data_IF_862498754944
#
_entry.id   IF_862498754944
#
_cell.length_a   1.000
_cell.length_b   1.000
_cell.length_c   1.000
_cell.angle_alpha   90.00
_cell.angle_beta   90.00
_cell.angle_gamma   90.00
#
_symmetry.space_group_name_H-M   'P 1'
#
loop_
_entity.id
_entity.type
_entity.pdbx_description
1 polymer ?
#
# COMPACT_ATOMS: atom_id res chain seq x y z
N UNK A 1 -35.19 31.82 44.17
CA UNK A 1 -36.53 31.26 43.11
C UNK A 1 -36.09 30.74 41.87
N UNK A 2 -36.40 28.96 41.71
CA UNK A 2 -36.61 29.04 40.49
C UNK A 2 -36.70 27.30 41.02
N UNK A 3 -37.93 27.25 41.65
CA UNK A 3 -38.99 26.00 41.68
C UNK A 3 -39.19 25.35 40.63
N UNK A 4 -39.58 24.08 39.92
CA UNK A 4 -40.29 23.39 39.07
C UNK A 4 -39.48 23.36 37.66
N UNK A 5 -39.78 22.27 37.45
CA UNK A 5 -39.40 21.24 36.15
C UNK A 5 -39.85 20.08 36.13
N UNK A 6 -40.91 19.53 35.65
CA UNK A 6 -41.62 18.41 36.13
C UNK A 6 -41.16 16.85 35.75
N UNK A 7 -41.06 16.03 36.41
CA UNK A 7 -40.55 14.48 36.43
C UNK A 7 -41.05 13.80 35.31
N UNK A 8 -42.19 14.49 34.66
CA UNK A 8 -43.19 13.45 34.57
C UNK A 8 -42.60 13.26 32.48
N UNK A 9 -41.55 13.12 32.17
CA UNK A 9 -41.31 13.00 30.65
C UNK A 9 -40.65 11.87 30.80
N UNK A 10 -39.80 11.20 31.27
CA UNK A 10 -39.07 10.18 31.30
C UNK A 10 -39.85 8.97 30.84
N UNK A 11 -40.46 8.51 31.70
CA UNK A 11 -41.47 7.66 31.64
C UNK A 11 -41.96 7.29 30.04
N UNK A 12 -42.12 8.05 29.58
CA UNK A 12 -43.00 7.73 28.14
C UNK A 12 -41.59 7.46 27.01
N UNK A 13 -40.20 7.89 27.01
CA UNK A 13 -39.62 7.54 26.25
C UNK A 13 -38.75 6.14 26.52
N UNK A 14 -38.85 5.44 27.97
CA UNK A 14 -38.76 3.94 28.58
C UNK A 14 -39.52 2.79 27.42
N UNK A 15 -41.13 3.40 27.52
CA UNK A 15 -42.14 2.48 27.15
C UNK A 15 -42.28 2.40 25.49
N UNK A 16 -41.45 3.64 25.05
CA UNK A 16 -41.21 3.42 23.44
C UNK A 16 -40.58 2.44 22.86
N UNK A 17 -39.36 2.93 23.36
CA UNK A 17 -37.71 2.32 23.56
C UNK A 17 -38.38 0.30 23.64
N UNK A 18 -38.83 0.23 24.86
CA UNK A 18 -39.14 -1.16 24.75
C UNK A 18 -40.18 -2.07 23.93
N UNK A 19 -41.21 -0.87 22.67
CA UNK A 19 -41.81 -1.66 22.11
C UNK A 19 -41.29 -1.61 20.58
N UNK A 20 -40.44 -0.96 20.40
CA UNK A 20 -39.21 -1.09 19.52
C UNK A 20 -38.42 -2.09 19.76
N UNK A 21 -38.14 -2.83 20.97
CA UNK A 21 -37.42 -3.81 21.07
C UNK A 21 -37.84 -5.27 20.76
N UNK A 22 -39.10 -5.01 20.97
CA UNK A 22 -39.92 -6.51 20.70
C UNK A 22 -40.76 -6.31 19.21
N UNK A 23 -40.23 -5.35 18.32
CA UNK A 23 -40.61 -5.59 16.90
C UNK A 23 -39.26 -6.27 16.30
N UNK A 24 -38.13 -5.98 16.41
CA UNK A 24 -36.64 -6.83 16.30
C UNK A 24 -36.46 -8.17 16.60
N UNK A 25 -37.68 -8.51 16.77
CA UNK A 25 -37.44 -10.55 17.61
C UNK A 25 -38.27 -11.19 16.30
N UNK A 26 -38.22 -11.04 14.78
CA UNK A 26 -38.96 -11.62 14.27
C UNK A 26 -37.28 -12.50 13.41
N UNK A 27 -37.40 -14.04 13.72
CA UNK A 27 -36.24 -14.46 13.06
C UNK A 27 -36.47 -14.23 11.58
N UNK A 28 -35.16 -13.60 11.20
CA UNK A 28 -34.73 -13.49 9.28
C UNK A 28 -34.76 -14.73 9.55
N UNK A 29 -35.68 -15.67 8.81
CA UNK A 29 -35.16 -17.03 7.88
C UNK A 29 -34.09 -16.92 7.02
N UNK A 30 -33.02 -17.58 8.17
CA UNK A 30 -31.54 -18.43 6.92
C UNK A 30 -32.39 -18.64 5.80
N UNK A 31 -32.48 -17.76 4.84
CA UNK A 31 -32.01 -18.01 3.50
C UNK A 31 -30.82 -18.92 3.27
N UNK A 32 -31.27 -20.22 2.86
CA UNK A 32 -29.86 -21.19 2.67
C UNK A 32 -28.71 -20.81 2.60
N UNK A 33 -27.64 -21.32 3.29
CA UNK A 33 -25.93 -21.14 3.14
C UNK A 33 -26.01 -21.83 1.77
N UNK A 34 -26.65 -22.09 0.62
CA UNK A 34 -26.67 -22.60 -0.71
C UNK A 34 -25.07 -21.84 -1.67
N UNK A 35 -25.42 -20.67 -1.21
CA UNK A 35 -24.26 -20.05 -1.95
C UNK A 35 -23.15 -19.78 -1.54
N UNK A 36 -22.95 -20.42 -0.69
CA UNK A 36 -21.34 -19.92 0.24
C UNK A 36 -20.68 -21.36 -0.33
N UNK A 37 -21.37 -22.28 -0.32
CA UNK A 37 -20.51 -23.74 -0.94
C UNK A 37 -20.38 -23.80 -2.18
N UNK A 38 -21.12 -23.28 -3.19
CA UNK A 38 -21.23 -22.69 -5.11
C UNK A 38 -19.46 -21.59 -5.11
N UNK A 39 -19.69 -21.06 -3.93
CA UNK A 39 -18.47 -20.20 -4.00
C UNK A 39 -16.99 -20.62 -3.76
N UNK A 40 -17.08 -21.15 -2.82
CA UNK A 40 -16.02 -21.65 -2.21
C UNK A 40 -15.58 -22.43 -3.06
N UNK A 41 -16.51 -24.17 -4.00
CA UNK A 41 -15.90 -24.37 -5.16
C UNK A 41 -15.63 -23.27 -6.18
N UNK A 42 -15.58 -22.33 -6.65
CA UNK A 42 -15.58 -21.53 -7.84
C UNK A 42 -14.31 -20.91 -7.76
N UNK A 43 -13.96 -20.63 -6.24
CA UNK A 43 -12.62 -20.12 -5.90
C UNK A 43 -11.74 -21.33 -5.78
N UNK A 44 -12.19 -22.20 -5.14
CA UNK A 44 -11.23 -23.53 -5.37
C UNK A 44 -10.84 -23.75 -7.29
N UNK A 45 -11.61 -23.85 -7.90
CA UNK A 45 -11.43 -24.18 -9.01
C UNK A 45 -11.33 -23.20 -10.30
N UNK A 46 -11.16 -21.54 -9.96
CA UNK A 46 -10.36 -20.63 -10.37
C UNK A 46 -8.77 -20.87 -9.91
N UNK A 47 -8.90 -21.01 -8.73
CA UNK A 47 -7.26 -21.33 -8.12
C UNK A 47 -6.48 -22.16 -8.39
N UNK A 48 -7.55 -23.65 -8.95
CA UNK A 48 -6.99 -24.85 -9.73
C UNK A 48 -6.73 -24.65 -10.84
N UNK A 49 -7.78 -23.76 -11.68
CA UNK A 49 -7.64 -23.33 -13.25
C UNK A 49 -6.33 -22.36 -13.27
N UNK A 50 -6.05 -21.68 -12.42
CA UNK A 50 -4.41 -20.72 -11.93
C UNK A 50 -3.32 -21.64 -12.10
N UNK A 51 -3.94 -22.27 -11.09
CA UNK A 51 -2.68 -23.43 -10.69
C UNK A 51 -2.23 -24.15 -11.81
N UNK A 52 -3.14 -25.05 -12.98
CA UNK A 52 -3.20 -25.53 -13.81
C UNK A 52 -2.42 -25.16 -15.34
N UNK A 53 -3.21 -23.61 -15.25
CA UNK A 53 -1.85 -22.35 -15.56
C UNK A 53 -0.32 -22.70 -15.73
N UNK A 54 -0.22 -22.95 -14.26
CA UNK A 54 0.93 -23.01 -13.80
C UNK A 54 1.62 -24.29 -14.51
N UNK A 55 2.62 -24.34 -15.57
CA UNK A 55 2.94 -25.94 -15.99
C UNK A 55 3.47 -26.64 -14.89
N UNK A 56 2.42 -27.62 -14.80
CA UNK A 56 3.60 -28.94 -13.81
C UNK A 56 4.77 -28.78 -14.64
N UNK A 57 5.85 -29.12 -14.03
CA UNK A 57 6.99 -29.47 -14.22
C UNK A 57 6.96 -30.80 -13.61
N UNK A 58 7.04 -31.28 -15.44
CA UNK A 58 7.68 -33.02 -15.47
C UNK A 58 9.04 -33.09 -14.38
N UNK A 59 8.81 -33.47 -12.98
CA UNK A 59 9.80 -33.94 -12.63
C UNK A 59 10.81 -34.68 -13.14
N UNK A 60 10.76 -35.20 -13.95
CA UNK A 60 11.82 -35.90 -15.31
C UNK A 60 11.86 -35.61 -16.53
N UNK A 61 13.27 -34.65 -17.07
CA UNK A 61 13.04 -34.73 -18.05
C UNK A 61 13.34 -33.42 -18.85
N UNK A 62 14.32 -32.49 -18.37
CA UNK A 62 13.92 -31.08 -19.28
C UNK A 62 15.45 -30.07 -19.61
N UNK A 63 16.50 -30.40 -19.52
CA UNK A 63 17.40 -29.78 -19.32
C UNK A 63 17.13 -27.93 -19.97
N UNK A 64 16.34 -27.06 -19.65
CA UNK A 64 16.48 -26.02 -20.18
C UNK A 64 14.99 -25.06 -19.10
N UNK A 65 15.78 -23.87 -18.82
CA UNK A 65 15.30 -23.02 -18.52
C UNK A 65 13.64 -22.96 -18.31
N UNK A 66 13.22 -22.51 -17.16
CA UNK A 66 11.91 -22.70 -16.88
C UNK A 66 11.65 -21.78 -17.68
N UNK A 67 10.82 -22.13 -18.83
CA UNK A 67 10.00 -20.78 -19.98
C UNK A 67 8.60 -20.53 -19.32
N UNK A 68 8.73 -19.69 -18.50
CA UNK A 68 7.22 -19.02 -17.60
C UNK A 68 7.33 -17.84 -18.82
N UNK A 69 6.29 -17.65 -20.15
CA UNK A 69 5.83 -16.98 -20.83
C UNK A 69 5.59 -15.54 -20.44
N UNK A 70 6.18 -14.62 -21.05
CA UNK A 70 5.58 -12.98 -20.58
C UNK A 70 3.77 -13.20 -20.83
N UNK A 71 3.45 -13.68 -21.55
CA UNK A 71 2.15 -13.53 -21.87
C UNK A 71 1.32 -14.37 -20.55
N UNK A 72 2.12 -15.40 -20.31
CA UNK A 72 1.52 -16.14 -18.74
C UNK A 72 1.42 -15.50 -17.21
N UNK A 73 2.62 -14.80 -17.02
CA UNK A 73 2.44 -13.97 -16.35
C UNK A 73 1.52 -12.48 -15.83
N UNK A 74 1.34 -12.13 -17.33
CA UNK A 74 0.14 -10.94 -17.44
C UNK A 74 -1.35 -11.62 -17.21
N UNK A 75 -1.43 -13.22 -17.54
CA UNK A 75 -2.61 -13.94 -17.26
C UNK A 75 -3.08 -14.19 -16.10
N UNK A 76 -1.82 -14.63 -15.06
CA UNK A 76 -1.76 -14.55 -13.75
C UNK A 76 -2.21 -13.69 -12.93
N UNK A 77 -1.83 -12.08 -13.41
CA UNK A 77 -2.17 -10.57 -12.89
C UNK A 77 -3.36 -10.75 -13.26
N UNK A 78 -3.96 -10.46 -14.68
CA UNK A 78 -5.35 -10.32 -14.87
C UNK A 78 -5.96 -11.23 -13.82
N UNK A 79 -6.27 -12.46 -13.51
CA UNK A 79 -6.25 -13.23 -13.01
C UNK A 79 -6.84 -12.90 -11.56
N UNK A 80 -5.59 -12.43 -10.86
CA UNK A 80 -6.15 -12.45 -10.00
C UNK A 80 -6.93 -10.54 -9.55
N UNK A 81 -6.75 -9.95 -10.46
CA UNK A 81 -7.46 -8.83 -10.76
C UNK A 81 -8.97 -9.14 -11.07
N UNK A 82 -9.25 -10.05 -11.56
CA UNK A 82 -10.38 -10.09 -12.12
C UNK A 82 -11.12 -11.15 -11.04
N UNK A 83 -10.66 -11.48 -9.97
CA UNK A 83 -10.96 -12.19 -8.71
C UNK A 83 -11.62 -11.14 -7.64
N UNK A 84 -9.97 -10.24 -7.63
CA UNK A 84 -10.61 -8.87 -6.61
C UNK A 84 -11.28 -8.30 -7.16
N UNK A 85 -11.71 -8.31 -8.35
CA UNK A 85 -13.08 -7.21 -8.63
C UNK A 85 -13.85 -7.72 -8.72
N UNK A 86 -14.27 -9.49 -9.21
CA UNK A 86 -15.53 -10.41 -8.59
C UNK A 86 -16.39 -10.53 -7.34
N UNK A 87 -14.76 -10.79 -6.75
CA UNK A 87 -15.57 -10.39 -4.86
C UNK A 87 -16.22 -9.21 -4.55
N UNK A 88 -15.30 -8.24 -4.87
CA UNK A 88 -15.61 -6.91 -4.61
C UNK A 88 -17.32 -6.76 -5.08
N UNK A 89 -17.47 -6.98 -6.51
CA UNK A 89 -18.99 -6.82 -7.03
C UNK A 89 -19.85 -7.89 -6.07
N UNK A 90 -19.39 -9.16 -6.22
CA UNK A 90 -20.57 -9.88 -5.52
C UNK A 90 -21.06 -9.67 -3.89
N UNK A 91 -19.98 -8.90 -2.96
CA UNK A 91 -20.11 -8.09 -2.18
C UNK A 91 -21.27 -7.18 -2.43
N UNK A 92 -20.81 -6.40 -3.51
CA UNK A 92 -21.90 -5.15 -3.70
C UNK A 92 -23.19 -5.63 -3.92
N UNK A 93 -23.43 -6.76 -4.66
CA UNK A 93 -24.65 -7.28 -4.70
C UNK A 93 -25.56 -8.42 -3.52
N UNK A 94 -24.81 -8.07 -2.89
CA UNK A 94 -25.08 -9.20 -1.37
C UNK A 94 -24.96 -10.77 -1.72
N UNK A 95 -24.56 -11.01 -2.66
CA UNK A 95 -24.04 -12.73 -2.91
C UNK A 95 -23.65 -13.44 -1.99
N UNK A 96 -22.13 -12.89 -1.92
CA UNK A 96 -21.50 -13.45 -0.55
C UNK A 96 -21.44 -12.73 0.56
N UNK A 97 -20.97 -13.19 2.00
CA UNK A 97 -20.60 -12.69 3.11
C UNK A 97 -19.14 -11.89 2.89
N UNK A 98 -19.33 -10.78 3.85
CA UNK A 98 -18.20 -9.41 3.79
C UNK A 98 -17.18 -10.60 3.97
N UNK A 99 -16.93 -11.30 5.01
CA UNK A 99 -16.60 -12.14 5.23
C UNK A 99 -15.32 -13.00 4.24
N UNK A 100 -16.01 -13.75 3.06
CA UNK A 100 -16.24 -14.53 2.20
C UNK A 100 -15.41 -13.48 1.21
N UNK A 101 -15.87 -12.05 0.91
CA UNK A 101 -15.34 -11.44 -0.52
C UNK A 101 -13.96 -11.25 0.39
N UNK A 102 -13.70 -10.61 1.74
CA UNK A 102 -12.46 -10.33 1.89
C UNK A 102 -11.32 -11.16 1.98
N UNK A 103 -11.72 -12.79 2.14
CA UNK A 103 -10.64 -13.61 2.08
C UNK A 103 -10.16 -13.89 0.01
N UNK A 104 -11.38 -13.77 -0.31
CA UNK A 104 -11.46 -13.47 -1.69
C UNK A 104 -10.34 -12.67 -2.28
N UNK A 105 -10.42 -11.40 -2.05
CA UNK A 105 -9.82 -10.45 -2.54
C UNK A 105 -8.66 -10.29 -1.77
N UNK A 106 -8.35 -11.17 -0.66
CA UNK A 106 -6.77 -11.78 -0.06
C UNK A 106 -5.80 -12.72 -0.82
N UNK A 107 -6.98 -13.49 -1.29
CA UNK A 107 -6.20 -14.36 -2.80
C UNK A 107 -5.94 -13.73 -3.72
N UNK A 108 -6.90 -12.97 -4.03
CA UNK A 108 -6.76 -12.18 -5.82
C UNK A 108 -6.00 -11.28 -5.66
N UNK A 109 -5.30 -10.61 -4.36
CA UNK A 109 -4.26 -9.65 -4.51
C UNK A 109 -3.01 -10.55 -4.44
N UNK A 110 -2.78 -11.50 -3.48
CA UNK A 110 -1.67 -12.86 -3.66
C UNK A 110 -1.63 -13.06 -4.90
N UNK A 111 -2.43 -13.23 -5.68
CA UNK A 111 -2.03 -14.30 -7.07
C UNK A 111 -1.73 -12.51 -8.14
N UNK A 112 -1.85 -11.73 -8.68
CA UNK A 112 -2.18 -10.45 -8.82
C UNK A 112 -0.87 -10.26 -8.22
N UNK A 113 -0.12 -10.07 -7.27
CA UNK A 113 1.20 -9.69 -7.08
C UNK A 113 2.28 -10.82 -7.19
N UNK A 114 1.80 -11.99 -7.06
CA UNK A 114 2.78 -13.32 -8.01
C UNK A 114 2.74 -12.70 -9.11
N UNK A 115 2.13 -12.94 -10.14
CA UNK A 115 1.78 -12.48 -11.41
C UNK A 115 2.91 -10.98 -11.82
N UNK A 116 2.78 -10.09 -11.08
CA UNK A 116 3.91 -8.77 -11.40
C UNK A 116 5.10 -9.67 -10.82
N UNK A 117 5.40 -10.07 -9.80
CA UNK A 117 6.65 -10.54 -9.34
C UNK A 117 7.81 -11.79 -10.78
N UNK A 118 6.69 -12.58 -11.15
CA UNK A 118 7.26 -13.15 -12.44
C UNK A 118 7.13 -12.60 -13.16
N UNK A 119 6.04 -11.43 -13.81
CA UNK A 119 6.17 -10.64 -15.16
C UNK A 119 7.88 -9.70 -15.18
N UNK A 120 8.04 -9.44 -14.05
CA UNK A 120 9.37 -8.36 -13.48
C UNK A 120 10.65 -9.72 -13.89
N UNK A 121 10.30 -11.02 -13.15
CA UNK A 121 11.60 -11.91 -13.81
C UNK A 121 12.06 -12.28 -14.73
N UNK A 122 10.97 -12.33 -15.51
CA UNK A 122 11.11 -13.12 -16.68
C UNK A 122 11.03 -11.83 -17.90
N UNK A 123 10.95 -10.02 -17.36
CA UNK A 123 11.17 -9.11 -18.81
C UNK A 123 12.32 -8.67 -18.50
N UNK A 124 13.25 -8.53 -19.36
CA UNK A 124 14.37 -7.87 -19.01
C UNK A 124 14.26 -6.27 -18.96
N UNK A 125 15.27 -5.69 -17.93
CA UNK A 125 15.36 -4.65 -17.67
C UNK A 125 15.34 -3.43 -18.52
N UNK A 126 14.95 -2.51 -19.09
CA UNK A 126 14.66 -1.66 -20.18
C UNK A 126 16.37 -0.63 -19.82
N UNK A 127 17.36 -1.15 -20.37
CA UNK A 127 18.39 -0.30 -20.73
C UNK A 127 18.70 1.05 -21.37
N UNK A 128 18.49 2.44 -20.56
CA UNK A 128 18.18 3.89 -21.63
C UNK A 128 19.22 4.32 -21.04
N UNK A 129 19.84 4.83 -22.48
CA UNK A 129 21.16 6.23 -22.47
C UNK A 129 20.69 7.23 -21.29
N UNK A 130 21.68 7.53 -20.71
CA UNK A 130 21.32 8.87 -19.88
C UNK A 130 21.11 9.98 -20.98
N UNK A 131 21.06 10.46 -22.29
CA UNK A 131 20.96 10.91 -23.31
C UNK A 131 19.33 11.02 -23.25
N UNK A 132 18.60 10.58 -23.09
CA UNK A 132 17.27 10.07 -22.93
C UNK A 132 16.05 10.45 -21.60
N UNK A 133 17.44 11.26 -20.86
CA UNK A 133 16.68 12.19 -19.53
C UNK A 133 15.62 13.37 -20.37
N UNK A 134 14.61 13.34 -19.60
CA UNK A 134 13.58 14.51 -20.46
C UNK A 134 14.13 15.60 -20.01
N UNK A 135 14.76 15.90 -18.88
CA UNK A 135 15.15 17.14 -18.08
C UNK A 135 16.89 17.19 -18.09
N UNK A 136 17.49 17.44 -18.22
CA UNK A 136 18.52 17.88 -17.56
C UNK A 136 19.04 18.11 -15.83
N UNK A 137 19.41 17.46 -15.57
CA UNK A 137 20.13 17.15 -13.99
C UNK A 137 19.88 18.70 -13.32
N UNK A 138 20.63 20.02 -14.11
CA UNK A 138 20.79 21.34 -13.39
C UNK A 138 19.32 21.39 -13.03
N UNK A 139 18.38 21.15 -13.52
CA UNK A 139 16.99 21.29 -13.20
C UNK A 139 16.29 20.70 -12.12
N UNK A 140 16.75 19.57 -11.51
CA UNK A 140 16.68 18.81 -10.42
C UNK A 140 16.50 20.04 -9.52
N UNK A 141 17.39 20.92 -9.20
CA UNK A 141 17.91 21.33 -7.90
C UNK A 141 16.61 22.57 -7.95
N UNK A 142 16.46 23.33 -8.65
CA UNK A 142 15.38 24.21 -8.60
C UNK A 142 14.07 23.78 -8.50
N UNK A 143 13.74 22.66 -9.30
CA UNK A 143 12.52 21.66 -8.68
C UNK A 143 12.40 21.68 -7.52
N UNK A 144 13.32 20.78 -7.00
CA UNK A 144 13.69 20.63 -5.81
C UNK A 144 13.12 21.01 -4.80
N UNK A 145 14.32 22.27 -4.91
CA UNK A 145 14.25 23.51 -4.09
C UNK A 145 12.82 24.24 -3.83
N UNK A 146 12.35 24.69 -5.16
CA UNK A 146 10.76 25.30 -5.58
C UNK A 146 9.90 24.32 -4.71
N UNK A 147 9.76 23.10 -4.94
CA UNK A 147 8.46 22.05 -4.21
C UNK A 147 8.46 21.88 -3.21
N UNK A 148 10.16 21.18 -2.57
CA UNK A 148 10.13 21.94 -1.15
C UNK A 148 9.77 22.71 -0.43
N UNK A 149 10.36 24.15 -0.82
CA UNK A 149 10.14 25.05 -0.26
C UNK A 149 8.24 25.65 -0.22
N UNK A 150 7.72 24.94 -1.50
CA UNK A 150 6.10 25.55 -1.68
C UNK A 150 5.26 24.54 -0.81
N UNK A 151 5.80 23.33 -0.21
CA UNK A 151 5.18 22.00 0.16
C UNK A 151 5.24 22.72 1.78
N UNK A 152 6.14 23.72 2.33
CA UNK A 152 6.41 23.75 3.94
C UNK A 152 5.62 25.03 3.86
N UNK A 153 5.97 25.99 2.76
CA UNK A 153 5.07 27.20 3.23
C UNK A 153 3.35 27.08 2.92
N UNK A 154 3.07 26.58 2.08
CA UNK A 154 1.71 25.65 1.86
C UNK A 154 0.79 24.93 3.28
N UNK A 155 1.88 24.04 3.70
CA UNK A 155 1.84 23.06 4.57
C UNK A 155 1.72 24.17 5.93
N UNK A 156 2.07 25.11 6.30
CA UNK A 156 2.36 26.16 7.07
C UNK A 156 1.00 26.85 7.27
N UNK A 157 0.64 27.63 5.69
CA UNK A 157 -0.29 28.05 5.71
C UNK A 157 -2.22 27.51 6.20
N UNK A 158 -1.90 26.41 4.96
CA UNK A 158 -2.62 25.37 5.73
C UNK A 158 -3.07 25.15 6.99
N UNK A 159 -2.08 24.75 7.38
CA UNK A 159 -2.18 23.91 8.71
C UNK A 159 -2.88 25.38 10.10
N UNK A 160 -2.15 26.42 9.67
CA UNK A 160 -2.60 27.27 10.92
C UNK A 160 -4.20 28.03 10.56
N UNK A 161 -4.64 27.83 9.00
CA UNK A 161 -5.85 28.02 8.85
C UNK A 161 -7.13 27.48 9.22
N UNK A 162 -6.55 25.86 8.51
CA UNK A 162 -8.05 24.85 8.42
C UNK A 162 -7.31 24.57 9.98
N UNK A 163 -6.34 24.26 10.19
CA UNK A 163 -5.68 23.23 11.71
C UNK A 163 -5.38 23.68 13.30
N UNK A 164 -5.92 24.91 13.51
CA UNK A 164 -4.99 25.81 14.19
C UNK A 164 -4.88 25.11 15.59
N UNK A 165 -6.09 23.91 15.79
CA UNK A 165 -5.69 22.88 17.03
C UNK A 165 -4.91 21.87 16.85
N UNK A 166 -4.23 21.71 15.88
CA UNK A 166 -3.68 20.61 15.62
C UNK A 166 -2.45 20.55 14.57
N UNK A 167 -1.03 20.99 15.52
CA UNK A 167 0.05 21.47 15.12
C UNK A 167 0.64 20.74 14.42
N UNK A 168 0.58 19.03 14.74
CA UNK A 168 1.06 17.67 14.02
C UNK A 168 0.94 17.82 12.38
N UNK A 169 -0.25 18.35 11.69
CA UNK A 169 -0.54 18.34 10.16
C UNK A 169 0.58 19.08 9.79
N UNK A 170 0.80 20.20 10.46
CA UNK A 170 1.82 21.11 9.81
C UNK A 170 3.21 21.00 10.17
N UNK A 171 3.52 20.18 11.16
CA UNK A 171 4.96 19.56 11.50
C UNK A 171 5.31 18.37 10.01
N UNK A 172 3.93 17.32 9.87
CA UNK A 172 4.17 16.50 8.86
C UNK A 172 4.70 17.32 7.38
N UNK A 173 3.63 17.95 6.83
CA UNK A 173 3.87 18.76 5.94
C UNK A 173 5.16 19.76 6.03
N UNK A 174 5.43 20.27 7.06
CA UNK A 174 7.34 20.43 7.19
C UNK A 174 7.99 19.54 6.78
N UNK A 175 8.22 18.48 7.43
CA UNK A 175 9.26 17.17 7.38
C UNK A 175 9.10 16.80 5.79
N UNK A 176 7.86 16.66 5.37
CA UNK A 176 7.60 16.38 3.71
C UNK A 176 8.38 17.31 2.90
N UNK A 177 8.14 18.94 3.24
CA UNK A 177 9.00 19.56 2.51
C UNK A 177 10.09 19.90 2.51
N UNK A 178 11.25 19.41 3.93
CA UNK A 178 12.26 19.22 4.11
C UNK A 178 12.56 17.71 3.27
N UNK A 179 11.92 16.52 3.50
CA UNK A 179 12.08 15.93 2.99
C UNK A 179 12.77 15.66 1.06
N UNK A 180 12.05 16.71 0.74
CA UNK A 180 12.17 16.85 -0.99
C UNK A 180 13.33 17.96 -1.06
N UNK A 181 13.25 18.56 -0.14
CA UNK A 181 14.38 19.41 -0.30
C UNK A 181 15.81 19.26 0.03
N UNK A 182 16.18 18.68 0.91
CA UNK A 182 16.75 18.34 1.76
C UNK A 182 18.03 17.91 0.48
N UNK A 183 18.27 17.30 0.21
CA UNK A 183 19.41 17.33 -1.28
C UNK A 183 20.22 18.15 -2.08
N UNK A 184 19.29 19.17 -1.85
CA UNK A 184 19.42 20.18 -2.35
C UNK A 184 20.16 21.55 -1.30
N UNK A 185 19.59 21.59 -0.07
CA UNK A 185 19.89 22.16 1.00
C UNK A 185 21.56 22.06 1.15
N UNK A 186 21.93 20.43 1.53
CA UNK A 186 22.97 19.88 1.75
C UNK A 186 23.68 19.46 0.90
N UNK A 187 25.05 20.05 -0.22
CA UNK A 187 25.45 19.82 -1.40
C UNK A 187 26.41 18.57 -1.13
N UNK A 188 26.67 17.91 -2.18
CA UNK A 188 27.42 16.75 -2.40
C UNK A 188 27.48 15.75 -1.45
N UNK A 189 28.54 14.89 -1.23
CA UNK A 189 28.69 13.59 -0.66
C UNK A 189 28.61 13.81 1.11
N UNK A 190 28.52 14.96 1.67
CA UNK A 190 28.23 15.11 2.86
C UNK A 190 27.02 15.18 3.52
N UNK A 191 25.66 15.28 1.89
CA UNK A 191 24.52 14.95 2.00
C UNK A 191 23.99 13.63 2.48
N UNK A 192 24.84 12.46 2.07
CA UNK A 192 24.95 11.11 2.24
C UNK A 192 24.31 10.80 3.87
N UNK A 193 25.84 11.22 4.28
CA UNK A 193 25.59 10.98 5.85
C UNK A 193 25.66 11.69 7.03
N UNK A 194 24.94 13.41 6.48
CA UNK A 194 24.43 14.07 7.31
C UNK A 194 23.03 13.67 8.12
N UNK A 195 23.66 13.88 9.61
CA UNK A 195 22.51 13.29 10.69
C UNK A 195 21.04 14.08 10.27
N UNK A 196 21.12 14.99 9.90
CA UNK A 196 19.70 15.68 9.55
C UNK A 196 18.58 14.60 8.21
N UNK A 197 19.46 14.42 7.86
CA UNK A 197 18.99 13.41 6.75
C UNK A 197 18.32 11.99 7.23
N UNK A 198 19.25 11.45 8.10
CA UNK A 198 18.91 10.30 8.94
C UNK A 198 17.21 10.87 9.69
N UNK A 199 17.37 12.22 10.42
CA UNK A 199 16.24 12.15 11.25
C UNK A 199 14.98 12.84 10.48
N UNK A 200 14.87 12.55 8.99
CA UNK A 200 13.91 12.69 8.31
C UNK A 200 13.17 11.61 8.22
N UNK A 201 13.96 11.06 8.07
CA UNK A 201 13.95 9.33 7.52
C UNK A 201 13.68 8.85 8.94
N UNK A 202 13.59 8.66 9.44
CA UNK A 202 13.64 8.46 10.73
C UNK A 202 12.52 9.12 11.75
N UNK A 203 12.55 10.30 11.52
CA UNK A 203 11.29 10.86 12.55
C UNK A 203 10.25 10.58 11.63
N UNK A 204 9.71 10.55 9.94
CA UNK A 204 8.52 10.20 9.39
C UNK A 204 7.94 9.47 9.97
N UNK A 205 7.91 8.32 10.05
CA UNK A 205 7.44 6.96 10.58
C UNK A 205 6.77 6.98 12.12
N UNK A 206 7.88 7.99 12.96
CA UNK A 206 7.17 8.31 14.00
C UNK A 206 6.63 9.64 14.08
N UNK A 207 6.83 10.07 13.58
CA UNK A 207 5.38 11.19 13.35
C UNK A 207 3.98 10.73 12.92
N UNK A 208 4.33 10.02 12.00
CA UNK A 208 3.29 9.71 11.32
C UNK A 208 2.20 8.69 12.23
N UNK A 209 2.80 7.68 13.15
CA UNK A 209 2.88 7.02 13.76
C UNK A 209 1.78 7.71 15.22
N UNK A 210 2.89 8.34 15.14
CA UNK A 210 2.12 9.88 16.68
C UNK A 210 0.68 10.46 16.06
N UNK A 211 1.06 10.80 15.43
CA UNK A 211 -0.59 11.42 14.64
C UNK A 211 -1.37 10.31 14.70
N UNK A 212 -1.42 9.08 14.03
CA UNK A 212 -2.35 7.94 14.04
C UNK A 212 -2.61 7.41 15.23
N UNK A 213 -1.45 7.87 16.19
CA UNK A 213 -2.26 7.21 17.58
C UNK A 213 -3.14 8.43 18.66
N UNK A 214 -2.42 9.54 18.25
CA UNK A 214 -3.12 10.58 19.11
C UNK A 214 -4.59 11.20 18.91
N UNK A 215 -5.16 10.64 17.26
CA UNK A 215 -5.98 11.29 16.75
C UNK A 215 -6.90 10.17 16.46
N UNK A 216 -6.68 8.90 16.28
CA UNK A 216 -7.50 7.98 15.99
C UNK A 216 -7.19 6.58 16.56
N UNK A 217 -6.23 6.67 17.51
CA UNK A 217 -5.80 5.37 18.20
C UNK A 217 -6.58 4.52 18.65
N UNK A 218 -7.88 4.81 19.34
CA UNK A 218 -9.21 3.94 19.59
C UNK A 218 -9.66 3.22 18.58
N UNK A 219 -10.36 4.21 17.57
CA UNK A 219 -10.69 3.32 16.37
C UNK A 219 -9.76 2.47 15.91
N UNK A 220 -8.93 2.71 15.52
CA UNK A 220 -7.81 1.63 14.78
C UNK A 220 -7.72 0.64 16.06
N UNK A 221 -7.68 0.92 17.18
CA UNK A 221 -7.24 -0.17 18.18
C UNK A 221 -8.67 -1.10 18.16
N UNK A 222 -9.69 -0.81 18.46
CA UNK A 222 -11.43 -1.24 17.94
C UNK A 222 -11.11 -1.84 16.77
N UNK A 223 -10.60 -1.71 15.58
CA UNK A 223 -10.93 -2.11 14.42
C UNK A 223 -9.71 -3.38 14.16
N UNK A 224 -8.68 -3.24 15.05
CA UNK A 224 -7.55 -4.40 15.48
C UNK A 224 -8.18 -5.57 16.56
N UNK A 225 -8.96 -5.30 17.17
CA UNK A 225 -9.85 -6.23 17.69
C UNK A 225 -10.48 -7.30 16.68
N UNK A 226 -10.83 -6.98 15.11
CA UNK A 226 -11.78 -7.86 14.54
C UNK A 226 -10.85 -8.77 13.95
N UNK A 227 -10.60 -9.83 14.61
CA UNK A 227 -10.03 -10.94 13.98
C UNK A 227 -9.62 -11.07 12.17
N UNK A 228 -10.71 -10.82 11.57
CA UNK A 228 -10.70 -11.06 10.39
C UNK A 228 -10.14 -9.57 9.46
N UNK A 229 -10.75 -8.06 10.14
CA UNK A 229 -10.39 -7.33 9.51
C UNK A 229 -8.24 -7.14 10.08
N UNK A 230 -7.91 -7.76 11.16
CA UNK A 230 -6.71 -8.00 11.48
C UNK A 230 -6.00 -8.41 10.71
N UNK A 231 -6.42 -9.91 10.08
CA UNK A 231 -5.76 -11.12 9.28
C UNK A 231 -6.14 -10.21 7.79
N UNK A 232 -7.00 -9.64 7.40
CA UNK A 232 -6.84 -9.19 5.74
C UNK A 232 -5.87 -8.18 5.95
N UNK A 233 -6.09 -7.50 6.85
CA UNK A 233 -5.06 -5.88 7.03
C UNK A 233 -3.44 -6.52 7.01
N UNK A 234 -3.05 -7.53 8.24
CA UNK A 234 -1.67 -7.79 7.96
C UNK A 234 -1.53 -8.73 6.62
N UNK A 235 -2.67 -9.65 5.97
CA UNK A 235 -2.33 -9.81 4.68
C UNK A 235 -1.98 -9.09 3.44
N UNK A 236 -2.88 -7.44 3.86
CA UNK A 236 -2.66 -6.75 2.66
C UNK A 236 -1.05 -5.91 3.09
N UNK A 237 -0.72 -5.83 4.35
CA UNK A 237 0.61 -5.15 4.72
C UNK A 237 1.64 -6.39 4.54
N UNK A 238 1.70 -7.64 4.28
CA UNK A 238 2.93 -8.67 3.87
C UNK A 238 3.22 -8.46 2.28
N UNK A 239 1.66 -8.33 1.91
CA UNK A 239 1.79 -8.28 0.40
C UNK A 239 2.46 -7.39 -0.20
N UNK A 240 1.93 -6.52 0.26
CA UNK A 240 2.84 -5.00 -0.20
C UNK A 240 3.90 -4.78 0.54
N UNK A 241 4.47 -5.19 1.06
CA UNK A 241 6.20 -4.98 1.60
C UNK A 241 6.34 -5.93 0.37
N UNK A 242 5.87 -7.25 0.05
CA UNK A 242 6.59 -8.53 -0.78
C UNK A 242 6.91 -7.55 -2.13
N UNK A 243 5.51 -7.03 -2.39
CA UNK A 243 5.57 -6.36 -3.67
C UNK A 243 6.43 -5.28 -3.83
N UNK A 244 6.78 -4.56 -2.82
CA UNK A 244 7.69 -3.07 -2.80
C UNK A 244 9.35 -3.72 -2.58
N UNK A 245 9.65 -4.55 -1.75
CA UNK A 245 11.01 -5.41 -1.80
C UNK A 245 11.50 -6.19 -3.24
N UNK A 246 10.42 -6.77 -4.13
CA UNK A 246 10.89 -7.30 -5.37
C UNK A 246 10.75 -6.34 -6.42
N UNK A 247 9.50 -4.93 -6.38
CA UNK A 247 9.46 -4.33 -7.45
C UNK A 247 11.00 -3.24 -7.68
N UNK A 248 11.58 -3.40 -6.61
CA UNK A 248 12.71 -2.08 -5.73
C UNK A 248 13.77 -2.89 -6.47
N UNK A 249 14.31 -4.41 -6.75
CA UNK A 249 15.18 -4.86 -6.48
C UNK A 249 15.64 -5.30 -5.53
N UNK A 250 14.88 -5.30 -4.13
CA UNK A 250 16.11 -5.58 -3.02
C UNK A 250 15.14 -6.98 -2.61
N UNK A 251 14.80 -7.83 -3.21
CA UNK A 251 14.13 -9.13 -3.36
C UNK A 251 14.37 -9.44 -4.59
N UNK A 252 15.45 -9.86 -5.42
CA UNK A 252 15.66 -10.62 -6.81
C UNK A 252 15.73 -11.60 -6.95
N UNK A 253 15.08 -12.40 -8.17
CA UNK A 253 15.17 -13.77 -8.88
C UNK A 253 15.84 -13.60 -9.99
N UNK A 254 17.28 -14.56 -9.72
CA UNK A 254 17.67 -14.62 -11.19
C UNK A 254 17.75 -16.18 -11.73
N UNK A 255 17.37 -15.99 -13.06
CA UNK A 255 17.51 -17.49 -13.48
C UNK A 255 18.64 -17.74 -15.00
N UNK A 256 19.48 -16.68 -14.62
CA UNK A 256 20.30 -16.83 -15.63
C UNK A 256 21.71 -17.73 -15.18
N UNK A 257 22.14 -18.48 -16.20
CA UNK A 257 23.37 -19.46 -15.63
C UNK A 257 24.77 -18.26 -15.79
N UNK A 258 25.62 -17.99 -14.30
CA UNK A 258 26.71 -17.61 -14.91
C UNK A 258 26.87 -16.38 -13.68
N UNK A 259 26.26 -16.68 -12.63
CA UNK A 259 26.57 -15.95 -11.08
C UNK A 259 27.64 -17.13 -9.94
N UNK A 260 28.17 -16.42 -9.27
CA UNK A 260 28.98 -16.97 -8.24
C UNK A 260 28.20 -17.99 -7.32
N UNK A 261 29.04 -19.27 -7.80
CA UNK A 261 28.39 -20.77 -7.08
C UNK A 261 28.72 -20.17 -5.69
N UNK A 262 29.28 -19.92 -4.77
CA UNK A 262 29.31 -19.53 -3.87
C UNK A 262 28.38 -18.56 -2.55
N UNK A 263 27.64 -18.51 -1.56
CA UNK A 263 27.05 -17.83 -0.85
C UNK A 263 27.85 -16.35 -0.36
N UNK A 264 27.51 -15.47 -1.18
CA UNK A 264 28.22 -13.84 -1.11
C UNK A 264 27.41 -13.35 0.53
N UNK A 265 27.51 -12.87 1.53
CA UNK A 265 27.66 -12.32 2.36
C UNK A 265 27.59 -10.94 2.95
N UNK A 266 27.65 -10.09 1.57
CA UNK A 266 28.57 -8.86 2.12
C UNK A 266 27.39 -7.49 2.22
N UNK A 267 28.57 -6.57 3.31
CA UNK A 267 28.05 -5.00 3.41
C UNK A 267 28.60 -4.01 2.63
N UNK A 268 27.42 -3.47 1.56
CA UNK A 268 27.69 -2.20 1.07
C UNK A 268 27.41 -1.19 1.70
N UNK A 269 27.79 0.26 1.47
CA UNK A 269 26.96 1.64 1.93
C UNK A 269 26.35 1.51 0.36
N UNK A 270 24.81 1.89 0.71
CA UNK A 270 23.82 2.37 -0.76
C UNK A 270 23.36 3.43 -0.32
N UNK A 271 23.32 4.33 -1.22
CA UNK A 271 22.42 5.97 -1.38
C UNK A 271 20.88 5.54 -1.37
N UNK A 272 20.13 5.46 -0.34
CA UNK A 272 18.86 5.49 -0.50
C UNK A 272 17.79 6.58 0.53
N UNK A 273 16.85 7.01 -0.43
CA UNK A 273 16.32 7.91 0.16
C UNK A 273 16.78 9.09 1.57
N UNK A 274 17.61 9.69 0.63
CA UNK A 274 18.52 10.97 1.39
C UNK A 274 19.65 10.66 1.69
N UNK A 275 19.72 9.55 2.62
CA UNK A 275 21.04 9.33 3.50
C UNK A 275 22.04 7.85 2.96
N UNK A 276 23.21 7.72 3.26
CA UNK A 276 23.56 6.15 2.68
C UNK A 276 23.10 5.07 4.27
N UNK A 277 22.79 4.24 3.77
CA UNK A 277 22.55 2.80 4.45
C UNK A 277 23.42 1.98 4.35
N UNK A 278 23.95 1.21 5.08
CA UNK A 278 24.42 -0.12 5.37
C UNK A 278 23.75 -1.35 4.91
N UNK A 279 23.85 -1.69 3.99
CA UNK A 279 22.98 -2.40 3.07
C UNK A 279 23.42 -4.25 2.93
N UNK A 280 22.74 -5.10 3.89
CA UNK A 280 23.22 -6.32 3.20
C UNK A 280 22.84 -7.13 2.16
N UNK A 281 23.83 -7.37 1.64
CA UNK A 281 23.33 -8.27 0.11
C UNK A 281 23.94 -9.89 0.75
N UNK A 282 22.84 -10.43 0.42
CA UNK A 282 22.56 -11.91 0.60
C UNK A 282 22.34 -12.59 -0.53
N UNK A 283 23.44 -12.78 -1.35
CA UNK A 283 23.26 -14.12 -2.54
C UNK A 283 23.32 -15.61 -2.38
N UNK A 284 21.82 -16.14 -2.52
CA UNK A 284 21.66 -17.50 -2.38
C UNK A 284 22.02 -18.25 -3.43
N UNK A 285 23.36 -18.61 -3.75
CA UNK A 285 23.46 -19.76 -5.04
C UNK A 285 22.16 -20.98 -5.08
N UNK A 286 22.19 -21.53 -3.93
CA UNK A 286 21.06 -22.98 -3.81
C UNK A 286 19.74 -23.06 -4.61
N UNK A 287 19.08 -21.41 -4.17
CA UNK A 287 17.86 -20.70 -5.19
C UNK A 287 18.27 -19.68 -5.39
N UNK A 288 17.80 -19.31 -6.80
CA UNK A 288 18.16 -18.21 -7.45
C UNK A 288 17.49 -16.91 -6.69
N UNK A 289 17.86 -16.37 -5.64
CA UNK A 289 17.46 -14.87 -4.73
C UNK A 289 18.64 -14.45 -4.37
N UNK A 290 18.24 -13.67 -4.49
CA UNK A 290 19.04 -12.41 -4.01
C UNK A 290 18.30 -11.43 -3.39
N UNK A 291 18.50 -11.19 -1.96
CA UNK A 291 18.11 -10.53 -1.13
C UNK A 291 19.15 -9.16 -0.39
N UNK A 292 18.88 -7.82 -0.41
CA UNK A 292 19.49 -6.82 0.11
C UNK A 292 18.87 -6.04 1.08
N UNK A 293 18.92 -6.05 2.00
CA UNK A 293 18.05 -5.35 3.50
C UNK A 293 19.31 -3.66 4.12
N UNK A 294 18.30 -3.20 4.42
CA UNK A 294 18.96 -2.09 5.13
C UNK A 294 17.81 -0.99 6.05
N UNK A 295 18.18 -0.63 6.46
CA UNK A 295 17.48 0.38 7.48
C UNK A 295 16.62 1.38 7.34
N UNK A 296 17.07 1.49 5.94
CA UNK A 296 16.57 2.50 5.21
C UNK A 296 15.20 1.93 4.29
N UNK A 297 15.16 0.75 3.74
CA UNK A 297 14.53 -0.08 2.85
C UNK A 297 13.71 -0.62 4.10
N UNK A 298 13.79 -1.13 5.12
CA UNK A 298 12.86 -1.61 6.50
C UNK A 298 11.90 -0.47 6.85
N UNK A 299 12.52 0.78 6.74
CA UNK A 299 11.68 2.47 7.64
C UNK A 299 10.62 2.78 6.05
N UNK A 300 11.16 2.65 4.65
CA UNK A 300 10.24 3.19 3.78
C UNK A 300 9.27 2.32 3.81
N UNK A 301 9.99 1.03 3.04
CA UNK A 301 8.97 0.14 2.87
C UNK A 301 7.47 -0.82 3.76
N UNK A 302 8.29 -0.57 5.34
CA UNK A 302 7.88 -0.82 6.42
C UNK A 302 6.37 0.09 6.65
N UNK A 303 7.25 1.69 6.85
CA UNK A 303 5.84 2.55 6.61
C UNK A 303 4.76 2.84 5.76
N UNK A 304 5.00 2.36 4.50
CA UNK A 304 4.53 2.43 3.17
C UNK A 304 3.33 1.05 3.65
N UNK A 305 4.02 0.08 3.86
CA UNK A 305 2.99 -1.23 3.80
C UNK A 305 2.16 -1.42 4.66
N UNK A 306 2.64 -0.75 6.59
CA UNK A 306 1.95 -0.87 7.83
C UNK A 306 0.96 0.17 6.95
N UNK A 307 0.74 1.61 6.42
CA UNK A 307 -0.15 2.42 5.83
C UNK A 307 -1.12 1.72 4.93
N UNK A 308 -1.06 1.12 4.36
CA UNK A 308 -1.51 0.65 3.27
C UNK A 308 -2.17 -0.70 4.00
N UNK A 309 -1.73 -1.28 5.01
CA UNK A 309 -2.40 -2.14 5.41
C UNK A 309 -3.75 -1.75 6.73
N UNK A 310 -3.75 -0.50 7.32
CA UNK A 310 -3.65 -0.28 8.04
C UNK A 310 -5.59 0.34 7.45
N UNK A 311 -4.66 0.82 6.46
CA UNK A 311 -6.39 1.57 5.47
C UNK A 311 -7.19 0.53 4.92
N UNK A 312 -6.39 -0.72 4.67
CA UNK A 312 -7.40 -2.05 4.06
C UNK A 312 -7.87 -3.08 5.59
N UNK A 313 -7.28 -2.97 6.75
CA UNK A 313 -7.92 -3.15 8.02
C UNK A 313 -8.92 -1.99 8.44
N UNK A 314 -8.64 -0.95 8.18
CA UNK A 314 -10.34 -0.29 8.60
C UNK A 314 -11.36 -0.03 7.52
N UNK A 315 -11.09 -0.67 6.12
CA UNK A 315 -12.25 -1.08 4.92
C UNK A 315 -12.72 -2.40 5.71
N UNK A 316 -12.10 -2.85 6.11
CA UNK A 316 -12.64 -4.34 6.20
C UNK A 316 -13.33 -4.47 7.48
N UNK A 317 -13.04 -3.98 8.28
CA UNK A 317 -13.80 -3.50 9.77
C UNK A 317 -14.81 -2.47 9.48
N UNK A 318 -14.74 -1.89 8.18
CA UNK A 318 -16.05 -0.90 8.03
C UNK A 318 -17.32 -2.04 7.11
N UNK A 319 -16.60 -2.93 6.23
CA UNK A 319 -17.54 -3.71 5.20
C UNK A 319 -18.41 -4.56 6.65
N UNK A 320 -17.69 -5.32 7.32
CA UNK A 320 -18.32 -6.14 8.63
C UNK A 320 -18.90 -5.47 9.75
N UNK A 321 -19.11 -3.98 9.74
CA UNK A 321 -19.98 -3.02 10.39
C UNK A 321 -21.09 -3.02 9.48
N UNK A 322 -21.14 -2.06 8.57
CA UNK A 322 -22.33 -2.31 7.37
C UNK A 322 -23.33 -3.40 6.96
N UNK A 323 -22.60 -4.53 7.63
CA UNK A 323 -23.67 -5.67 7.82
C UNK A 323 -24.07 -6.06 8.73
N UNK A 324 -23.39 -5.92 9.97
CA UNK A 324 -24.04 -5.83 11.27
C UNK A 324 -25.18 -4.50 11.42
N UNK A 325 -25.07 -3.35 11.20
CA UNK A 325 -25.99 -2.75 10.94
C UNK A 325 -26.70 -1.92 9.69
N UNK A 326 -27.02 -2.86 8.97
CA UNK A 326 -27.80 -3.21 7.79
C UNK A 326 -27.74 -1.72 6.75
N UNK A 327 -26.51 -0.42 7.28
CA UNK A 327 -26.64 0.50 5.98
C UNK A 327 -26.05 0.63 4.93
N UNK A 328 -26.40 1.77 4.25
CA UNK A 328 -25.83 1.83 2.86
C UNK A 328 -24.30 2.09 2.57
N UNK A 329 -23.65 2.08 1.26
CA UNK A 329 -22.15 1.34 1.03
C UNK A 329 -21.51 2.97 1.46
N UNK A 330 -20.42 3.39 1.88
CA UNK A 330 -19.25 3.95 1.54
C UNK A 330 -18.30 3.76 0.70
N UNK A 331 -17.60 4.77 -0.04
CA UNK A 331 -16.69 4.70 -1.36
C UNK A 331 -15.64 4.96 -0.84
N UNK A 332 -15.25 4.65 0.23
CA UNK A 332 -14.26 4.52 1.13
C UNK A 332 -12.31 3.72 0.25
N UNK A 333 -12.93 2.81 -0.56
CA UNK A 333 -11.91 1.84 -1.22
C UNK A 333 -11.50 2.00 -2.03
N UNK A 334 -11.79 3.50 -3.34
CA UNK A 334 -10.93 3.75 -4.60
C UNK A 334 -9.81 4.33 -4.42
N UNK A 335 -9.41 5.08 -3.03
CA UNK A 335 -8.53 5.82 -2.59
C UNK A 335 -7.28 4.93 -2.14
N UNK A 336 -7.32 4.16 -1.91
CA UNK A 336 -6.42 3.00 -1.16
C UNK A 336 -5.46 2.06 -2.62
N UNK A 337 -6.15 2.01 -3.03
CA UNK A 337 -5.44 1.30 -3.83
C UNK A 337 -4.69 2.40 -5.08
N UNK A 338 -4.99 3.90 -5.85
CA UNK A 338 -4.51 4.53 -6.28
C UNK A 338 -3.19 4.59 -5.61
N UNK A 339 -3.22 5.01 -4.51
CA UNK A 339 -2.28 5.44 -3.64
C UNK A 339 -0.96 4.60 -3.37
N UNK A 340 -1.30 3.23 -3.56
CA UNK A 340 -0.54 2.29 -3.46
C UNK A 340 0.95 1.89 -4.43
N UNK A 341 0.55 2.73 -5.84
CA UNK A 341 1.29 2.76 -6.84
C UNK A 341 2.46 4.16 -7.10
N UNK A 342 2.12 4.91 -5.59
CA UNK A 342 2.42 6.33 -6.02
C UNK A 342 4.23 6.41 -5.42
N UNK A 343 4.35 5.20 -4.55
CA UNK A 343 6.07 5.28 -3.96
C UNK A 343 7.06 5.58 -4.65
N UNK A 344 6.80 5.81 -6.38
CA UNK A 344 8.07 5.39 -6.78
C UNK A 344 9.22 4.29 -7.27
N UNK A 345 8.60 3.57 -6.59
CA UNK A 345 9.43 2.05 -5.98
C UNK A 345 8.78 1.27 -7.47
N UNK A 346 7.79 1.35 -8.32
CA UNK A 346 6.98 0.83 -9.12
C UNK A 346 7.80 1.38 -10.62
N UNK A 347 8.68 2.35 -10.72
CA UNK A 347 9.41 2.92 -11.82
C UNK A 347 10.02 1.90 -12.71
N UNK A 348 10.57 1.24 -12.49
CA UNK A 348 11.29 0.07 -13.99
C UNK A 348 9.76 -0.41 -14.22
N UNK A 349 8.96 -1.15 -13.28
CA UNK A 349 7.52 -2.14 -13.25
C UNK A 349 6.67 -0.84 -14.01
N UNK A 350 6.61 0.27 -14.10
CA UNK A 350 6.13 1.18 -14.81
C UNK A 350 6.31 1.58 -16.31
N UNK A 351 8.14 1.72 -16.05
CA UNK A 351 8.71 1.42 -17.82
C UNK A 351 8.91 0.51 -18.54
N UNK A 352 8.36 -0.59 -18.02
CA UNK A 352 8.41 -2.24 -18.83
C UNK A 352 7.48 -2.33 -19.12
N UNK A 353 5.86 -1.91 -18.83
CA UNK A 353 4.61 -1.80 -18.90
C UNK A 353 4.33 -0.85 -20.09
N UNK A 354 5.23 0.67 -19.92
CA UNK A 354 5.05 1.42 -20.68
C UNK A 354 5.43 0.88 -22.09
N UNK A 355 6.87 0.52 -22.24
CA UNK A 355 7.48 -0.50 -23.29
C UNK A 355 6.22 -1.13 -23.96
N UNK A 356 6.04 -1.67 -23.39
CA UNK A 356 4.75 -2.79 -23.83
C UNK A 356 3.18 -1.92 -24.33
N UNK A 357 3.25 -1.07 -23.64
CA UNK A 357 1.68 -0.36 -23.93
C UNK A 357 1.72 1.00 -25.25
N UNK A 358 2.84 1.30 -24.98
CA UNK A 358 3.47 2.50 -25.99
C UNK A 358 4.41 3.20 -26.37
N UNK A 359 5.48 1.64 -26.15
CA UNK A 359 6.90 1.63 -26.94
C UNK A 359 7.97 2.73 -26.27
N UNK A 360 8.69 2.52 -26.49
CA UNK A 360 10.32 3.01 -25.65
C UNK A 360 10.20 4.11 -25.55
N UNK A 361 9.33 4.97 -26.80
CA UNK A 361 9.78 6.90 -26.88
C UNK A 361 8.93 7.04 -25.39
N UNK A 362 7.95 6.39 -25.09
CA UNK A 362 7.30 6.97 -23.74
C UNK A 362 7.33 6.21 -22.53
N UNK A 363 8.64 5.16 -22.87
CA UNK A 363 9.10 4.44 -21.60
C UNK A 363 10.35 4.97 -20.71
N UNK A 364 11.07 5.56 -21.62
CA UNK A 364 12.14 6.29 -21.54
C UNK A 364 11.97 7.68 -20.43
N UNK A 365 11.16 8.21 -20.71
CA UNK A 365 11.21 9.30 -19.65
C UNK A 365 10.63 9.06 -18.75
N UNK A 366 9.39 8.23 -18.66
CA UNK A 366 8.81 7.28 -17.42
C UNK A 366 10.03 6.77 -16.52
N UNK A 367 10.27 6.08 -16.83
CA UNK A 367 12.11 5.22 -16.54
C UNK A 367 13.16 5.94 -15.67
N UNK A 368 13.25 7.11 -16.31
CA UNK A 368 13.97 8.24 -15.77
C UNK A 368 13.21 9.20 -14.88
N UNK A 369 12.37 9.32 -14.51
CA UNK A 369 11.69 10.15 -13.68
C UNK A 369 11.50 9.47 -12.72
N UNK A 370 11.25 8.26 -12.44
CA UNK A 370 11.20 7.24 -10.87
C UNK A 370 12.23 6.21 -10.56
N UNK A 371 13.21 5.99 -11.71
CA UNK A 371 15.04 5.16 -11.30
C UNK A 371 15.80 5.80 -10.63
N UNK A 372 15.78 7.37 -10.95
CA UNK A 372 16.35 8.41 -10.71
C UNK A 372 16.00 8.41 -9.24
N UNK A 373 16.82 8.10 -8.79
CA UNK A 373 17.09 8.17 -6.60
C UNK A 373 16.82 10.38 -6.44
N UNK A 374 17.38 10.63 -7.41
CA UNK A 374 17.98 12.03 -7.17
C UNK A 374 16.53 13.33 -7.90
N UNK A 375 15.79 12.20 -8.50
CA UNK A 375 14.62 13.01 -8.91
C UNK A 375 13.69 13.32 -7.94
N UNK A 376 13.12 14.85 -8.27
CA UNK A 376 12.34 15.56 -6.99
C UNK A 376 10.90 15.51 -7.43
N UNK A 377 10.79 14.46 -8.35
CA UNK A 377 9.62 13.73 -8.98
C UNK A 377 9.52 12.36 -7.82
N UNK A 378 10.22 11.72 -7.81
CA UNK A 378 10.45 10.57 -7.05
C UNK A 378 10.47 10.74 -5.36
N UNK A 379 11.02 11.94 -5.12
CA UNK A 379 10.73 11.94 -4.07
C UNK A 379 8.93 12.51 -3.43
N UNK A 380 8.50 13.46 -4.24
CA UNK A 380 6.95 14.29 -4.33
C UNK A 380 6.25 12.83 -4.02
N UNK A 381 6.67 12.01 -5.10
CA UNK A 381 5.98 10.79 -5.38
C UNK A 381 5.40 10.31 -3.77
N UNK A 382 7.08 9.92 -3.09
CA UNK A 382 6.63 8.95 -2.10
C UNK A 382 6.01 9.80 -0.65
N UNK A 383 6.43 11.20 -0.64
CA UNK A 383 6.23 12.24 0.09
C UNK A 383 4.27 12.39 0.10
N UNK A 384 3.98 12.53 -1.04
CA UNK A 384 2.22 12.76 -1.48
C UNK A 384 1.73 10.98 -0.90
N UNK A 385 2.38 10.21 -1.16
CA UNK A 385 1.95 8.51 -1.28
C UNK A 385 1.66 8.67 0.73
N UNK A 386 2.76 9.17 1.62
CA UNK A 386 2.51 8.86 2.76
C UNK A 386 1.60 9.88 3.29
N UNK A 387 1.49 11.01 3.02
CA UNK A 387 0.41 12.10 3.62
C UNK A 387 -0.78 11.46 3.01
N UNK A 388 -0.97 11.28 1.96
CA UNK A 388 -2.73 11.12 1.39
C UNK A 388 -2.86 9.59 1.94
N UNK A 389 -2.43 8.55 2.32
CA UNK A 389 -2.13 7.45 3.05
C UNK A 389 -2.77 7.08 4.62
N UNK A 390 -2.16 9.01 5.48
CA UNK A 390 -2.14 9.36 6.67
C UNK A 390 -3.47 10.04 6.39
N UNK A 391 -4.18 10.71 5.66
CA UNK A 391 -4.74 11.44 5.91
C UNK A 391 -6.22 11.03 5.18
N UNK A 392 -6.32 9.38 4.78
CA UNK A 392 -7.07 8.52 4.49
C UNK A 392 -7.36 8.22 5.39
N UNK A 393 -6.40 7.77 6.20
CA UNK A 393 -7.01 7.02 7.82
C UNK A 393 -7.56 7.75 8.21
N UNK A 394 -7.12 8.72 9.03
CA UNK A 394 -7.59 9.63 9.41
C UNK A 394 -8.86 10.34 9.28
N UNK A 395 -9.36 10.87 8.13
CA UNK A 395 -10.68 11.37 7.26
C UNK A 395 -11.88 9.82 7.42
N UNK A 396 -11.64 9.01 7.03
CA UNK A 396 -12.33 7.86 7.16
C UNK A 396 -12.18 7.03 7.99
N UNK A 397 -11.93 7.25 9.38
CA UNK A 397 -12.64 7.11 10.85
C UNK A 397 -13.24 8.02 11.46
N UNK A 398 -13.41 9.50 10.55
CA UNK A 398 -14.40 10.89 11.27
C UNK A 398 -15.83 10.52 10.46
N UNK A 399 -15.51 9.80 9.77
CA UNK A 399 -17.56 9.39 9.54
C UNK A 399 -17.88 8.65 10.64
N UNK A 400 -17.08 7.77 11.21
CA UNK A 400 -17.30 6.06 11.84
C UNK A 400 -17.43 7.07 13.37
N UNK A 401 -16.86 8.38 13.98
CA UNK A 401 -17.50 8.72 14.99
C UNK A 401 -19.06 9.62 15.16
N UNK A 402 -20.44 9.18 15.08
CA UNK A 402 -21.38 9.92 15.64
C UNK A 402 -20.77 10.95 16.36
N UNK A 403 -21.28 12.19 15.40
CA UNK A 403 -20.80 13.76 16.84
C UNK A 403 -22.00 13.29 17.56
N UNK A 404 -21.68 12.88 18.86
CA UNK A 404 -22.22 12.98 20.18
C UNK A 404 -22.09 14.86 20.46
N UNK A 405 -23.23 15.26 19.69
CA UNK A 405 -24.33 16.79 19.96
C UNK A 405 -25.36 16.62 20.50
#
# INVERSE_FOLDING_TARGET
>A
MLQGYPRHQIGRTAAAVQNLNERISIPAQSKGNRGSARFDFLLVLVVVVVLAQVPVASAHGGDGPLVISKQASIAVFLGGVGLVAGCALLKRREYVSPTTALYGIGVGLFVAILGIIIFDGVTPDPAYAASSMPFPRSWYELFGLGIGVSVVVASFGIGLHRWPTRPRYTFLGILMGLWISYPYIIRGSASYTHPLGYLIVLGTPILVGYIVWTDRGDVVRTAFRDCVARRFGATVTLLSGLFFLTSSGYLSFFWEEGLPRERVVTVLPVNYQLVQWDTLEIVLPQFPLTVALSIGVVTIVGLLSVLIGVNALLIAWQWRLEEKAGMMQGTAGTGSVIGACTCGCCGPLVAKIAVLAAGPSVAAPLYWVFVDSSSPLSALFIVATVVIFTATLIYSTEELVPSAT
#
